data_IF_531757305945
#
_entry.id   IF_531757305945
#
_cell.length_a   1.000
_cell.length_b   1.000
_cell.length_c   1.000
_cell.angle_alpha   90.00
_cell.angle_beta   90.00
_cell.angle_gamma   90.00
#
_symmetry.space_group_name_H-M   'P 1'
#
loop_
_entity.id
_entity.type
_entity.pdbx_description
1 polymer ?
#
# COMPACT_ATOMS: atom_id res chain seq x y z
N UNK A 1 -6.75 -19.18 16.51
CA UNK A 1 -6.99 -20.75 16.23
C UNK A 1 -8.47 -20.80 16.21
N UNK A 2 -9.21 -20.52 17.14
CA UNK A 2 -10.51 -20.79 17.42
C UNK A 2 -10.94 -19.77 16.22
N UNK A 3 -10.88 -19.10 15.86
CA UNK A 3 -11.28 -18.55 14.59
C UNK A 3 -10.93 -19.04 13.25
N UNK A 4 -10.15 -19.77 13.20
CA UNK A 4 -9.88 -20.70 12.30
C UNK A 4 -10.81 -21.83 12.01
N UNK A 5 -10.84 -22.51 12.99
CA UNK A 5 -11.43 -23.61 13.12
C UNK A 5 -13.21 -23.04 13.14
N UNK A 6 -13.56 -22.30 13.54
CA UNK A 6 -15.09 -21.51 13.62
C UNK A 6 -14.94 -21.01 11.76
N UNK A 7 -14.31 -20.87 11.08
CA UNK A 7 -14.62 -20.55 10.04
C UNK A 7 -14.66 -21.47 8.99
N UNK A 8 -13.92 -22.61 9.35
CA UNK A 8 -14.33 -23.90 9.07
C UNK A 8 -15.78 -24.40 8.61
N UNK A 9 -16.21 -24.68 9.52
CA UNK A 9 -17.49 -24.83 10.07
C UNK A 9 -17.92 -26.44 10.06
N UNK A 10 -16.84 -27.23 10.37
CA UNK A 10 -16.65 -28.80 10.20
C UNK A 10 -16.69 -29.09 11.48
N UNK A 11 -17.57 -30.16 12.43
CA UNK A 11 -17.50 -30.77 13.39
C UNK A 11 -16.65 -32.06 13.77
N UNK A 12 -16.05 -32.43 12.80
CA UNK A 12 -15.64 -33.39 12.47
C UNK A 12 -13.58 -33.20 12.38
N UNK A 13 -13.29 -32.08 12.62
CA UNK A 13 -12.16 -31.33 13.03
C UNK A 13 -11.77 -30.51 14.00
N UNK A 14 -10.54 -31.41 14.29
CA UNK A 14 -10.28 -30.87 16.23
C UNK A 14 -9.42 -29.36 15.99
N UNK A 15 -8.65 -29.06 17.12
CA UNK A 15 -7.67 -28.09 16.97
C UNK A 15 -6.01 -28.32 16.77
N UNK A 16 -6.34 -29.79 17.23
CA UNK A 16 -4.68 -30.62 17.46
C UNK A 16 -4.80 -30.49 15.45
N UNK A 17 -5.53 -31.42 14.98
CA UNK A 17 -5.03 -31.13 13.04
C UNK A 17 -5.15 -29.81 12.88
N UNK A 18 -5.80 -28.99 12.87
CA UNK A 18 -5.24 -27.28 12.85
C UNK A 18 -3.99 -26.80 12.71
N UNK A 19 -3.41 -27.04 13.96
CA UNK A 19 -1.98 -26.92 14.23
C UNK A 19 -0.99 -27.84 13.47
N UNK A 20 -1.44 -28.78 13.59
CA UNK A 20 -0.69 -29.69 12.74
C UNK A 20 -0.04 -29.85 11.02
N UNK A 21 -1.26 -28.83 10.26
CA UNK A 21 -1.24 -28.53 8.97
C UNK A 21 -1.16 -26.94 9.20
N UNK A 22 -0.91 -26.44 10.39
CA UNK A 22 -0.42 -24.91 10.18
C UNK A 22 1.27 -25.18 10.62
N UNK A 23 1.57 -25.60 11.48
CA UNK A 23 3.07 -26.08 11.58
C UNK A 23 4.22 -26.84 10.40
N UNK A 24 2.58 -27.50 9.60
CA UNK A 24 3.67 -27.65 8.09
C UNK A 24 3.60 -26.54 7.22
N UNK A 25 2.93 -25.80 6.94
CA UNK A 25 2.53 -24.31 6.23
C UNK A 25 3.42 -23.53 6.68
N UNK A 26 3.67 -23.13 7.94
CA UNK A 26 5.07 -22.45 8.49
C UNK A 26 6.60 -22.63 7.91
N UNK A 27 6.37 -24.16 7.44
CA UNK A 27 7.43 -24.53 7.13
C UNK A 27 7.89 -24.43 5.41
N UNK A 28 6.46 -24.12 4.52
CA UNK A 28 7.24 -23.92 3.30
C UNK A 28 7.44 -22.62 2.94
N UNK A 29 8.03 -22.33 1.50
CA UNK A 29 8.84 -21.54 1.29
C UNK A 29 7.53 -20.03 0.92
N UNK A 30 7.77 -18.71 1.54
CA UNK A 30 8.78 -18.15 2.12
C UNK A 30 8.36 -19.10 4.32
N UNK A 31 9.87 -19.26 4.85
CA UNK A 31 10.02 -19.59 6.07
C UNK A 31 9.32 -18.90 7.02
N UNK A 32 8.47 -19.39 7.99
CA UNK A 32 7.78 -18.47 8.95
C UNK A 32 6.58 -17.65 8.51
N UNK A 33 5.80 -17.99 7.49
CA UNK A 33 4.90 -17.84 6.74
C UNK A 33 3.53 -18.14 7.67
N UNK A 34 2.41 -17.46 7.89
CA UNK A 34 1.57 -17.68 8.91
C UNK A 34 1.94 -18.12 10.58
N UNK A 35 2.83 -17.32 10.51
CA UNK A 35 3.05 -17.63 11.89
C UNK A 35 2.24 -16.88 12.72
N UNK A 36 1.68 -17.13 13.91
CA UNK A 36 0.88 -16.44 14.87
C UNK A 36 1.34 -15.28 15.55
N UNK A 37 2.55 -15.05 15.56
CA UNK A 37 3.16 -13.59 15.99
C UNK A 37 4.32 -13.36 15.48
N UNK A 38 5.27 -12.57 15.81
CA UNK A 38 6.90 -12.13 15.42
C UNK A 38 7.78 -13.26 15.84
N UNK A 39 7.32 -13.58 17.11
CA UNK A 39 8.22 -14.72 18.46
C UNK A 39 8.04 -15.83 17.37
N UNK A 40 7.27 -16.65 17.20
CA UNK A 40 6.95 -17.95 16.36
C UNK A 40 7.53 -17.33 14.95
N UNK A 41 7.08 -16.35 14.34
CA UNK A 41 7.87 -16.14 12.82
C UNK A 41 9.32 -16.74 13.17
N UNK A 42 10.05 -16.06 14.16
CA UNK A 42 11.97 -15.96 14.12
C UNK A 42 11.88 -17.33 14.77
N UNK A 43 10.94 -18.02 15.57
CA UNK A 43 11.87 -19.19 15.91
C UNK A 43 11.05 -20.41 14.77
N UNK A 44 10.69 -20.11 14.00
CA UNK A 44 9.82 -21.43 13.22
C UNK A 44 11.07 -20.97 12.13
N UNK A 45 12.22 -19.66 11.72
CA UNK A 45 13.24 -19.71 10.77
C UNK A 45 14.24 -19.77 11.91
N UNK A 46 14.14 -19.80 12.73
CA UNK A 46 15.64 -20.47 13.33
C UNK A 46 15.68 -21.80 13.72
N UNK A 47 14.50 -22.26 13.34
CA UNK A 47 14.12 -24.09 13.60
C UNK A 47 14.94 -24.91 12.60
N UNK A 48 15.19 -24.12 11.22
CA UNK A 48 15.57 -24.35 10.03
C UNK A 48 17.16 -24.53 10.22
N UNK A 49 17.85 -24.14 10.79
CA UNK A 49 19.34 -23.78 10.71
C UNK A 49 19.63 -25.34 11.47
N UNK A 50 20.94 -25.37 11.19
CA UNK A 50 21.72 -26.59 11.51
C UNK A 50 21.86 -26.35 12.68
N UNK A 51 21.70 -27.49 13.87
CA UNK A 51 22.14 -27.38 15.30
C UNK A 51 23.58 -26.83 15.71
N UNK A 52 24.56 -27.27 14.78
CA UNK A 52 25.57 -26.62 14.87
C UNK A 52 25.89 -25.45 14.59
N UNK A 53 25.00 -24.85 14.03
CA UNK A 53 25.04 -23.37 13.80
C UNK A 53 25.82 -22.14 15.12
N UNK A 54 26.81 -21.50 14.96
CA UNK A 54 26.86 -20.78 16.02
C UNK A 54 25.73 -19.92 16.69
N UNK A 55 25.65 -19.67 17.93
CA UNK A 55 24.69 -18.82 18.94
C UNK A 55 23.13 -19.05 18.68
N UNK A 56 22.73 -20.28 17.74
CA UNK A 56 21.62 -20.24 17.80
C UNK A 56 20.91 -20.53 19.13
N UNK A 57 21.26 -21.35 20.30
CA UNK A 57 20.60 -21.66 21.20
C UNK A 57 20.63 -20.63 22.39
N UNK A 58 21.27 -19.21 22.13
CA UNK A 58 21.55 -18.36 22.60
C UNK A 58 20.29 -17.11 21.63
N UNK A 59 20.82 -17.18 20.56
CA UNK A 59 19.66 -16.47 19.78
C UNK A 59 18.24 -17.01 20.04
N UNK A 60 17.83 -18.67 20.15
CA UNK A 60 16.31 -19.00 20.26
C UNK A 60 16.22 -18.62 21.68
N UNK A 61 16.79 -18.32 22.84
CA UNK A 61 16.79 -17.77 24.31
C UNK A 61 16.17 -16.13 24.38
N UNK A 62 16.79 -15.40 23.47
CA UNK A 62 16.43 -14.04 23.40
C UNK A 62 15.07 -13.90 22.44
N UNK A 63 14.78 -14.88 21.42
CA UNK A 63 13.51 -15.10 20.83
C UNK A 63 12.57 -15.09 21.99
N UNK A 64 13.06 -16.41 22.85
CA UNK A 64 11.91 -16.92 23.22
C UNK A 64 11.37 -16.22 24.60
N UNK A 65 12.36 -15.30 25.11
CA UNK A 65 12.06 -14.60 26.11
C UNK A 65 11.54 -13.49 26.64
N UNK A 66 13.02 -12.51 25.58
CA UNK A 66 13.93 -11.64 25.85
C UNK A 66 13.54 -10.43 24.26
N UNK A 67 12.47 -11.07 23.67
CA UNK A 67 12.15 -10.34 22.14
C UNK A 67 11.80 -8.81 23.04
N UNK A 68 11.34 -8.77 23.63
CA UNK A 68 11.10 -6.77 24.29
C UNK A 68 12.07 -6.14 24.54
N UNK A 69 13.31 -7.10 25.54
CA UNK A 69 13.93 -6.25 25.29
C UNK A 69 15.17 -5.70 24.27
N UNK A 70 15.08 -6.82 23.27
CA UNK A 70 15.66 -5.90 21.98
C UNK A 70 14.99 -5.77 21.31
N UNK A 71 13.73 -5.56 21.41
CA UNK A 71 13.22 -4.09 20.19
C UNK A 71 13.47 -3.15 21.30
N UNK A 72 13.66 -3.11 22.18
CA UNK A 72 13.81 -1.87 22.80
C UNK A 72 15.10 -1.50 23.20
N UNK A 73 15.85 -2.05 22.50
CA UNK A 73 17.50 -1.92 22.13
C UNK A 73 18.46 -1.71 23.41
N UNK A 74 17.58 -2.64 25.31
CA UNK A 74 18.17 -2.53 26.25
C UNK A 74 18.63 -3.85 26.03
N UNK A 75 20.25 -3.43 25.68
CA UNK A 75 20.84 -4.67 25.86
C UNK A 75 21.96 -4.89 27.36
N UNK A 76 21.96 -3.85 28.24
CA UNK A 76 22.40 -4.14 29.23
C UNK A 76 21.61 -4.81 30.17
N UNK A 77 20.25 -5.13 30.11
CA UNK A 77 18.99 -5.54 30.95
C UNK A 77 19.50 -7.00 30.04
N UNK A 78 19.43 -7.26 29.11
CA UNK A 78 19.29 -8.49 28.22
C UNK A 78 20.58 -9.54 28.65
N UNK A 79 21.86 -8.55 28.71
CA UNK A 79 23.01 -9.83 28.96
C UNK A 79 22.93 -9.94 30.44
N UNK A 80 22.21 -9.05 31.34
CA UNK A 80 22.24 -9.45 32.64
C UNK A 80 21.23 -11.11 32.75
N UNK A 81 19.67 -10.70 32.02
CA UNK A 81 19.04 -11.91 32.51
C UNK A 81 19.46 -13.18 31.48
N UNK A 82 20.17 -13.26 30.26
CA UNK A 82 20.35 -14.20 29.47
C UNK A 82 22.15 -14.68 30.32
N UNK A 83 22.76 -13.69 31.12
CA UNK A 83 24.10 -13.88 31.46
C UNK A 83 24.83 -14.40 30.44
N UNK A 84 24.67 -13.99 29.44
CA UNK A 84 25.73 -13.52 27.98
C UNK A 84 26.85 -12.85 27.93
N UNK A 85 27.94 -13.02 28.07
CA UNK A 85 28.78 -11.77 27.96
C UNK A 85 28.51 -11.23 25.86
N UNK A 86 28.86 -9.80 26.17
CA UNK A 86 28.77 -8.77 25.12
C UNK A 86 29.00 -9.38 24.08
N UNK A 87 30.34 -9.83 23.35
CA UNK A 87 30.98 -10.65 22.24
C UNK A 87 29.63 -11.75 21.89
N UNK A 88 29.50 -12.52 22.51
CA UNK A 88 28.11 -13.70 22.47
C UNK A 88 27.07 -13.20 22.12
N UNK A 89 26.45 -12.04 23.11
CA UNK A 89 25.34 -11.41 22.67
C UNK A 89 25.31 -10.97 21.00
N UNK A 90 26.49 -10.14 20.88
CA UNK A 90 26.77 -9.62 19.56
C UNK A 90 26.01 -10.17 18.81
N UNK A 91 26.83 -11.46 18.35
CA UNK A 91 26.69 -12.42 17.49
C UNK A 91 25.08 -13.30 17.35
N UNK A 92 24.97 -13.39 18.52
CA UNK A 92 23.27 -13.98 18.21
C UNK A 92 22.02 -13.00 17.92
N UNK A 93 22.75 -11.70 18.40
CA UNK A 93 22.06 -10.13 17.17
C UNK A 93 22.30 -10.46 16.31
N UNK A 94 23.07 -10.27 15.71
CA UNK A 94 23.36 -10.60 13.92
C UNK A 94 22.54 -11.43 13.95
N UNK A 95 22.28 -12.49 14.20
CA UNK A 95 22.05 -13.98 13.96
C UNK A 95 20.58 -13.93 13.67
N UNK A 96 20.24 -12.92 14.84
CA UNK A 96 18.51 -12.35 14.72
C UNK A 96 18.19 -11.94 13.48
N UNK A 97 19.11 -10.45 13.42
CA UNK A 97 19.17 -9.62 12.87
C UNK A 97 19.11 -10.02 10.94
N UNK A 98 19.92 -11.23 10.71
CA UNK A 98 19.68 -11.66 9.44
C UNK A 98 18.13 -12.60 9.02
N UNK A 99 17.04 -12.50 10.22
CA UNK A 99 15.93 -13.44 9.87
C UNK A 99 15.34 -12.40 9.42
N UNK A 100 14.27 -13.01 8.49
CA UNK A 100 13.08 -12.34 8.00
C UNK A 100 11.69 -11.80 9.19
N UNK A 101 11.61 -10.99 9.35
CA UNK A 101 10.33 -10.43 10.03
C UNK A 101 9.08 -10.48 9.61
N UNK A 102 9.18 -10.26 8.17
CA UNK A 102 7.99 -10.33 7.72
C UNK A 102 7.73 -11.07 5.89
N UNK A 103 8.36 -12.25 6.23
CA UNK A 103 8.73 -13.29 4.67
C UNK A 103 7.95 -12.93 3.69
N UNK A 104 6.67 -13.17 3.94
CA UNK A 104 5.38 -12.89 3.14
C UNK A 104 5.17 -11.31 2.26
N UNK A 105 6.06 -10.25 2.93
CA UNK A 105 6.19 -9.15 2.08
C UNK A 105 6.67 -8.86 0.76
N UNK A 106 7.92 -9.68 0.59
CA UNK A 106 8.09 -9.72 -0.53
C UNK A 106 7.53 -10.24 -2.17
N UNK A 107 6.22 -10.72 -1.35
CA UNK A 107 5.23 -11.17 -2.41
C UNK A 107 4.41 -10.60 -2.52
N UNK A 108 4.14 -9.33 -2.55
CA UNK A 108 3.30 -8.20 -2.34
C UNK A 108 3.67 -7.75 -4.16
N UNK A 109 3.16 -7.94 -4.94
CA UNK A 109 2.74 -7.92 -6.79
C UNK A 109 1.49 -6.52 -6.88
N UNK A 110 1.20 -6.18 -5.61
CA UNK A 110 0.62 -4.45 -6.03
C UNK A 110 1.11 -4.11 -6.59
N UNK A 111 1.12 -2.78 -7.70
CA UNK A 111 1.36 -1.88 -7.81
C UNK A 111 1.06 -0.76 -6.81
N UNK A 112 1.80 0.12 -6.22
CA UNK A 112 1.27 1.32 -5.57
C UNK A 112 0.37 1.78 -6.68
N UNK A 113 -0.90 2.46 -5.80
CA UNK A 113 -1.56 3.02 -6.02
C UNK A 113 -1.29 4.40 -5.93
N UNK A 114 -0.94 5.11 -7.21
CA UNK A 114 -0.85 6.60 -7.07
C UNK A 114 -1.85 7.26 -7.03
N UNK A 115 -2.13 8.38 -6.31
CA UNK A 115 -2.77 9.21 -6.37
C UNK A 115 -2.79 10.00 -7.67
N UNK A 116 -3.42 10.31 -8.40
CA UNK A 116 -3.36 11.24 -10.22
C UNK A 116 -4.17 12.09 -9.46
N UNK A 117 -3.05 13.54 -9.80
CA UNK A 117 -3.59 14.95 -9.28
C UNK A 117 -4.11 15.39 -10.22
N UNK A 118 -4.98 16.73 -9.60
CA UNK A 118 -5.99 16.93 -10.99
C UNK A 118 -5.06 18.62 -11.90
N UNK A 119 -4.23 19.00 -10.69
CA UNK A 119 -3.39 20.05 -10.41
C UNK A 119 -1.68 19.76 -10.45
N UNK A 120 -0.94 20.36 -11.29
CA UNK A 120 0.54 20.36 -11.61
C UNK A 120 0.96 21.62 -11.14
N UNK A 121 1.83 21.49 -9.87
CA UNK A 121 1.98 22.91 -9.24
C UNK A 121 4.10 22.85 -9.79
N UNK A 122 4.55 23.44 -10.75
CA UNK A 122 5.87 23.61 -10.89
C UNK A 122 6.34 24.98 -10.99
N UNK A 123 8.21 24.80 -10.62
CA UNK A 123 8.91 25.83 -10.42
C UNK A 123 9.68 26.30 -11.32
N UNK A 124 9.39 27.11 -12.18
CA UNK A 124 10.01 27.82 -13.72
C UNK A 124 10.43 28.97 -13.76
N UNK A 125 12.29 28.97 -13.35
CA UNK A 125 12.98 30.60 -13.61
C UNK A 125 12.81 31.01 -12.21
N UNK A 126 12.47 30.16 -11.39
CA UNK A 126 12.33 31.39 -9.61
C UNK A 126 10.61 31.49 -9.72
N UNK A 127 9.48 31.08 -10.52
CA UNK A 127 8.41 31.27 -9.89
C UNK A 127 7.68 30.55 -10.14
N UNK A 128 6.53 30.25 -9.55
CA UNK A 128 6.11 29.03 -9.27
C UNK A 128 4.77 29.15 -10.50
N UNK A 129 4.50 27.88 -11.22
CA UNK A 129 3.47 27.93 -12.42
C UNK A 129 2.50 26.85 -11.89
N UNK A 130 1.28 27.07 -12.55
CA UNK A 130 -0.16 26.07 -12.05
C UNK A 130 -0.24 25.24 -13.18
N UNK A 131 -0.28 24.53 -13.45
CA UNK A 131 -1.26 24.06 -14.67
C UNK A 131 -2.20 22.68 -14.44
N UNK A 132 -3.80 22.86 -15.18
CA UNK A 132 -3.95 21.19 -15.06
C UNK A 132 -3.52 20.23 -15.34
N UNK A 133 -3.74 18.61 -15.10
CA UNK A 133 -3.09 17.29 -15.06
C UNK A 133 -3.84 17.35 -16.88
N UNK A 134 -3.32 17.23 -17.74
CA UNK A 134 -4.05 16.78 -18.85
C UNK A 134 -4.62 15.32 -19.27
N UNK A 135 -3.80 14.72 -18.37
CA UNK A 135 -4.54 12.94 -18.30
C UNK A 135 -5.42 12.82 -17.21
N UNK A 136 -5.68 13.87 -16.69
CA UNK A 136 -7.24 13.84 -15.53
C UNK A 136 -8.35 14.26 -16.47
N UNK A 137 -8.38 15.14 -17.70
CA UNK A 137 -9.21 16.19 -18.19
C UNK A 137 -9.44 15.19 -19.26
N UNK A 138 -10.68 14.81 -19.62
CA UNK A 138 -11.35 13.91 -20.51
C UNK A 138 -11.12 14.56 -21.92
N UNK A 139 -10.67 14.45 -23.14
CA UNK A 139 -11.19 15.40 -24.41
C UNK A 139 -12.61 14.88 -24.89
N UNK A 140 -13.60 15.52 -24.97
CA UNK A 140 -15.03 15.87 -25.43
C UNK A 140 -14.86 16.33 -26.93
N UNK A 141 -15.52 15.27 -27.63
CA UNK A 141 -16.18 16.68 -29.36
C UNK A 141 -16.86 16.31 -29.31
N UNK A 142 -17.87 17.04 -30.10
CA UNK A 142 -19.16 16.40 -30.31
C UNK A 142 -19.01 16.15 -31.92
N UNK A 143 -19.57 14.98 -32.14
CA UNK A 143 -19.60 14.35 -33.52
C UNK A 143 -20.31 14.53 -34.44
N UNK A 144 -20.07 14.92 -35.62
CA UNK A 144 -20.72 16.52 -36.31
C UNK A 144 -21.80 15.27 -37.18
N UNK A 145 -21.55 14.33 -37.92
CA UNK A 145 -22.11 13.63 -38.15
C UNK A 145 -23.72 13.16 -38.04
N UNK A 146 -23.92 13.13 -36.72
CA UNK A 146 -24.70 13.08 -35.97
C UNK A 146 -25.61 14.55 -35.73
N UNK A 147 -25.00 15.24 -35.83
CA UNK A 147 -25.30 16.57 -35.43
C UNK A 147 -26.07 17.31 -36.86
N UNK A 148 -25.15 16.78 -37.59
CA UNK A 148 -26.20 17.15 -39.20
C UNK A 148 -26.93 16.34 -39.44
N UNK A 149 -27.72 15.23 -39.02
CA UNK A 149 -28.93 14.23 -38.94
C UNK A 149 -29.90 15.58 -38.80
N UNK A 150 -30.03 16.34 -37.79
CA UNK A 150 -31.15 17.23 -37.40
C UNK A 150 -31.59 17.86 -38.67
N UNK A 151 -30.92 18.03 -39.48
CA UNK A 151 -30.94 19.21 -40.49
C UNK A 151 -31.82 17.93 -41.57
N UNK A 152 -31.42 16.99 -41.95
CA UNK A 152 -31.99 15.88 -42.85
C UNK A 152 -33.12 14.70 -42.37
N UNK A 153 -33.91 14.87 -41.27
CA UNK A 153 -34.43 14.48 -40.25
C UNK A 153 -36.10 14.34 -40.96
N UNK A 154 -36.36 13.46 -41.38
CA UNK A 154 -37.41 13.23 -41.91
C UNK A 154 -39.23 13.39 -40.81
N UNK A 155 -38.94 13.41 -39.82
CA UNK A 155 -39.86 13.41 -38.57
C UNK A 155 -39.51 14.68 -37.56
N UNK A 156 -40.40 15.47 -37.37
CA UNK A 156 -40.32 16.57 -36.50
C UNK A 156 -39.55 16.72 -35.01
N UNK A 157 -40.29 15.60 -34.85
CA UNK A 157 -40.44 15.00 -33.48
C UNK A 157 -38.69 14.44 -33.22
N UNK A 158 -38.23 13.60 -34.12
CA UNK A 158 -36.74 13.16 -34.12
C UNK A 158 -35.78 14.46 -33.96
N UNK A 159 -36.11 15.31 -34.71
CA UNK A 159 -35.41 16.63 -35.47
C UNK A 159 -35.14 17.18 -33.94
N UNK A 160 -36.27 17.35 -33.56
CA UNK A 160 -36.35 17.98 -31.94
C UNK A 160 -35.63 17.16 -30.86
N UNK A 161 -35.63 16.06 -30.87
CA UNK A 161 -35.14 14.91 -29.53
C UNK A 161 -33.06 15.37 -29.79
N UNK A 162 -32.90 15.25 -31.35
CA UNK A 162 -31.61 15.82 -31.46
C UNK A 162 -31.14 16.99 -31.06
N UNK A 163 -31.72 17.99 -31.87
CA UNK A 163 -31.41 19.12 -31.39
C UNK A 163 -32.00 19.39 -29.79
N UNK A 164 -32.35 18.58 -28.72
CA UNK A 164 -32.05 18.94 -27.11
C UNK A 164 -30.70 18.00 -27.09
N UNK A 165 -30.63 16.75 -27.20
CA UNK A 165 -28.96 16.28 -26.84
C UNK A 165 -28.01 16.86 -27.45
N UNK A 166 -28.17 17.57 -28.73
CA UNK A 166 -26.58 18.35 -29.16
C UNK A 166 -26.60 19.67 -28.41
N UNK A 167 -27.87 20.30 -27.70
CA UNK A 167 -27.82 21.34 -26.85
C UNK A 167 -27.22 20.98 -25.18
N UNK A 168 -27.77 19.89 -25.02
CA UNK A 168 -27.08 19.16 -23.66
C UNK A 168 -25.76 18.95 -24.06
N UNK A 169 -25.35 18.10 -24.88
CA UNK A 169 -23.73 18.26 -24.94
C UNK A 169 -22.83 19.13 -25.09
N UNK A 170 -23.41 20.03 -25.67
CA UNK A 170 -22.67 21.67 -25.70
C UNK A 170 -22.34 22.19 -24.35
N UNK A 171 -23.38 22.18 -24.09
CA UNK A 171 -23.48 22.47 -22.25
C UNK A 171 -22.81 21.92 -21.49
N UNK A 172 -22.59 20.73 -21.40
CA UNK A 172 -21.93 19.84 -20.60
C UNK A 172 -20.19 20.29 -20.85
N UNK A 173 -19.88 20.32 -22.33
CA UNK A 173 -18.83 20.77 -22.80
C UNK A 173 -17.92 22.09 -22.15
N UNK A 174 -18.86 23.01 -22.08
CA UNK A 174 -18.86 24.45 -21.63
C UNK A 174 -18.68 24.53 -20.02
N UNK A 175 -19.48 23.44 -19.39
CA UNK A 175 -19.32 23.29 -18.40
C UNK A 175 -18.49 22.85 -17.34
N UNK A 176 -17.65 22.24 -18.68
CA UNK A 176 -16.41 21.18 -18.18
C UNK A 176 -15.13 22.30 -17.94
N UNK A 177 -15.18 23.00 -19.48
CA UNK A 177 -14.38 23.89 -19.04
C UNK A 177 -13.97 25.30 -18.68
N UNK A 178 -15.38 25.24 -17.75
CA UNK A 178 -15.45 26.55 -17.25
C UNK A 178 -15.28 25.70 -15.38
N UNK A 179 -15.20 24.57 -15.21
CA UNK A 179 -14.95 24.00 -14.16
C UNK A 179 -13.08 24.11 -14.09
N UNK A 180 -12.30 23.48 -15.20
CA UNK A 180 -11.10 23.53 -15.30
C UNK A 180 -10.80 24.90 -15.26
N UNK A 181 -11.34 26.16 -15.69
CA UNK A 181 -10.96 27.35 -15.48
C UNK A 181 -10.94 27.80 -13.89
N UNK A 182 -12.72 27.44 -13.35
CA UNK A 182 -11.99 27.52 -12.06
C UNK A 182 -11.20 27.08 -11.21
N UNK A 183 -10.90 25.65 -11.42
CA UNK A 183 -9.87 24.85 -10.72
C UNK A 183 -8.54 25.82 -10.84
N UNK A 184 -7.89 26.14 -12.09
CA UNK A 184 -6.98 26.70 -12.49
C UNK A 184 -6.84 27.94 -11.56
N UNK A 185 -7.57 28.95 -11.82
CA UNK A 185 -7.66 30.35 -10.71
C UNK A 185 -7.69 30.07 -9.45
N UNK A 186 -8.34 28.73 -8.95
CA UNK A 186 -8.41 28.80 -7.09
C UNK A 186 -7.10 28.21 -7.25
N UNK A 187 -6.64 26.94 -7.89
CA UNK A 187 -5.05 26.45 -7.55
C UNK A 187 -3.96 27.93 -7.73
N UNK A 188 -4.31 28.72 -8.76
CA UNK A 188 -3.21 29.63 -8.51
C UNK A 188 -3.36 30.87 -7.05
N UNK A 189 -4.56 31.05 -6.93
CA UNK A 189 -4.54 31.64 -6.20
C UNK A 189 -3.81 31.30 -4.99
N UNK A 190 -4.12 29.75 -4.52
CA UNK A 190 -3.56 28.57 -3.05
C UNK A 190 -2.33 29.34 -2.81
N UNK A 191 -1.18 28.48 -4.08
CA UNK A 191 0.14 29.17 -4.44
C UNK A 191 0.91 30.30 -4.14
N UNK A 192 -0.46 31.07 -4.86
CA UNK A 192 0.14 32.33 -4.67
C UNK A 192 0.27 32.96 -2.81
N UNK A 193 -0.90 32.79 -2.05
CA UNK A 193 -1.30 32.48 -0.79
C UNK A 193 -0.06 31.78 0.39
N UNK A 194 0.27 30.60 -0.40
CA UNK A 194 0.83 29.66 0.04
C UNK A 194 2.55 29.90 0.23
N UNK A 195 2.77 31.12 -0.82
CA UNK A 195 4.17 30.63 -1.56
C UNK A 195 5.54 30.06 -0.16
N UNK A 196 5.44 30.67 1.19
CA UNK A 196 6.64 30.24 1.53
C UNK A 196 6.34 29.10 2.45
N UNK A 197 5.61 28.21 2.45
CA UNK A 197 5.29 26.59 2.48
C UNK A 197 5.84 26.02 1.41
N UNK A 198 5.51 26.45 -0.53
CA UNK A 198 6.26 25.65 -1.33
C UNK A 198 7.36 26.22 -1.50
N UNK A 199 7.83 26.96 -0.72
CA UNK A 199 9.59 27.25 -1.11
C UNK A 199 10.19 26.82 -0.01
N UNK A 200 9.85 26.58 1.36
CA UNK A 200 10.45 26.10 2.64
C UNK A 200 10.21 24.75 3.59
N UNK A 201 8.66 24.49 2.94
CA UNK A 201 8.17 23.24 3.52
C UNK A 201 7.16 23.45 4.64
#
# INVERSE_FOLDING_TARGET
>A
MEDILESMGDEEIDIDEVEAVLKRIQRFDPVGVAAKDLRDCLLIQLSQFDKTTPWLEEARLIISDHLDLLANHDFRTLMRVTRLKEDVLKEAVNLIQSLDPRPGQSIQTGEPEYVIPDVLVRKHNGHWTVELNSDSIPRLQINQHYASMCNNARNDDDSQFIRSNLQDAKWLIKSLESRNDTLLRVSRCIVEQQQAFFEQG
#
